data_IF_234738191230
#
_entry.id   IF_234738191230
#
_cell.length_a   1.000
_cell.length_b   1.000
_cell.length_c   1.000
_cell.angle_alpha   90.00
_cell.angle_beta   90.00
_cell.angle_gamma   90.00
#
_symmetry.space_group_name_H-M   'P 1'
#
loop_
_entity.id
_entity.type
_entity.pdbx_description
1 polymer ?
#
# COMPACT_ATOMS: atom_id res chain seq x y z
N UNK A 1 3.13 -12.74 8.18
CA UNK A 1 3.21 -11.00 7.85
C UNK A 1 1.95 -10.53 7.42
N UNK A 2 1.59 -9.17 7.84
CA UNK A 2 0.17 -8.85 7.70
C UNK A 2 -0.15 -8.12 6.25
N UNK A 3 -1.57 -8.36 5.76
CA UNK A 3 -1.51 -7.59 4.22
C UNK A 3 -2.10 -5.87 5.24
N UNK A 4 -1.80 -4.89 4.34
CA UNK A 4 -2.04 -3.50 4.60
C UNK A 4 -3.88 -3.31 4.58
N UNK A 5 -4.28 -4.52 4.07
CA UNK A 5 -5.95 -4.90 3.58
C UNK A 5 -6.55 -5.62 5.25
N UNK A 6 -5.69 -6.49 5.48
CA UNK A 6 -6.13 -6.84 6.45
C UNK A 6 -5.75 -5.73 7.86
N UNK A 7 -4.62 -5.17 7.82
CA UNK A 7 -4.59 -3.99 8.95
C UNK A 7 -5.73 -3.15 9.20
N UNK A 8 -6.22 -2.84 7.82
CA UNK A 8 -7.31 -1.80 7.71
C UNK A 8 -8.40 -2.71 8.63
N UNK A 9 -8.91 -4.04 8.45
CA UNK A 9 -9.61 -4.56 8.77
C UNK A 9 -9.88 -4.77 10.39
N UNK A 10 -8.77 -5.00 10.81
CA UNK A 10 -8.59 -5.25 12.16
C UNK A 10 -8.31 -3.91 12.78
N UNK A 11 -8.05 -2.78 12.20
CA UNK A 11 -8.25 -1.33 12.83
C UNK A 11 -9.28 -1.06 13.53
N UNK A 12 -9.88 -1.21 12.04
CA UNK A 12 -11.65 -1.14 12.44
C UNK A 12 -12.49 -2.35 13.11
N UNK A 13 -11.93 -3.45 13.10
CA UNK A 13 -12.53 -4.49 14.19
C UNK A 13 -13.91 -4.91 13.46
N UNK A 14 -13.63 -5.31 11.89
CA UNK A 14 -14.25 -6.14 11.32
C UNK A 14 -13.84 -7.37 10.26
N UNK A 15 -14.81 -8.00 9.59
CA UNK A 15 -13.89 -9.23 9.22
C UNK A 15 -13.83 -8.54 8.10
N UNK A 16 -12.05 -9.35 7.14
CA UNK A 16 -11.96 -8.89 6.13
C UNK A 16 -12.94 -9.56 5.10
N UNK A 17 -13.27 -8.61 4.25
CA UNK A 17 -13.54 -8.75 2.76
C UNK A 17 -14.14 -7.69 1.90
N UNK A 18 -13.94 -7.88 0.76
CA UNK A 18 -13.76 -6.69 -0.81
C UNK A 18 -14.25 -5.72 -0.59
N UNK A 19 -16.21 -5.90 0.37
CA UNK A 19 -16.92 -4.72 0.61
C UNK A 19 -16.24 -3.85 1.42
N UNK A 20 -15.85 -3.92 2.43
CA UNK A 20 -15.04 -3.51 3.90
C UNK A 20 -13.88 -2.55 3.86
N UNK A 21 -13.06 -3.78 2.96
CA UNK A 21 -11.79 -3.27 2.29
C UNK A 21 -11.23 -2.12 1.54
N UNK A 22 -12.57 -2.03 0.80
CA UNK A 22 -12.81 -0.87 -0.04
C UNK A 22 -13.22 0.24 0.62
N UNK A 23 -14.18 -0.08 1.42
CA UNK A 23 -14.85 1.28 2.02
C UNK A 23 -14.23 1.98 3.01
N UNK A 24 -13.48 1.07 3.55
CA UNK A 24 -12.53 1.68 5.03
C UNK A 24 -10.97 2.17 3.93
N UNK A 25 -10.83 1.85 2.93
CA UNK A 25 -9.48 2.30 2.09
C UNK A 25 -9.76 3.57 1.77
N UNK A 26 -10.81 4.08 1.06
CA UNK A 26 -11.01 5.03 0.97
C UNK A 26 -11.40 6.31 2.10
N UNK A 27 -12.26 5.32 3.36
CA UNK A 27 -12.34 6.56 4.15
C UNK A 27 -11.05 7.23 5.02
N UNK A 28 -9.46 6.07 4.84
CA UNK A 28 -8.65 6.59 5.18
C UNK A 28 -8.04 7.57 4.17
N UNK A 29 -7.88 7.15 3.10
CA UNK A 29 -7.67 8.11 2.42
C UNK A 29 -8.37 9.71 2.30
N UNK A 30 -9.53 9.56 2.80
CA UNK A 30 -10.90 10.93 2.85
C UNK A 30 -10.07 11.76 3.68
N UNK A 31 -9.16 10.92 4.97
CA UNK A 31 -9.12 11.55 5.88
C UNK A 31 -7.18 12.41 5.98
N UNK A 32 -7.26 12.12 4.38
CA UNK A 32 -6.24 12.80 4.05
C UNK A 32 -4.83 11.95 4.39
N UNK A 33 -3.80 12.89 5.17
CA UNK A 33 -1.87 12.33 4.90
C UNK A 33 -1.67 11.83 6.32
N UNK A 34 -2.67 10.62 6.80
CA UNK A 34 -2.88 9.58 7.31
C UNK A 34 -2.19 8.31 6.89
N UNK A 35 -1.71 7.50 7.79
CA UNK A 35 -0.87 6.10 7.57
C UNK A 35 -1.44 4.74 8.37
N UNK A 36 -1.54 3.81 7.93
CA UNK A 36 -1.82 2.59 8.89
C UNK A 36 -0.03 2.01 9.01
N UNK A 37 0.68 1.84 10.30
CA UNK A 37 1.23 1.88 10.86
C UNK A 37 1.43 0.57 11.72
N UNK A 38 2.43 -0.16 12.23
CA UNK A 38 2.37 -0.85 13.57
C UNK A 38 4.00 -0.18 14.41
N UNK A 39 4.09 -0.52 15.52
CA UNK A 39 5.32 -0.23 16.08
C UNK A 39 6.28 -1.97 16.40
N UNK A 40 5.49 -2.74 17.49
CA UNK A 40 6.35 -4.03 17.72
C UNK A 40 5.31 -4.75 17.33
N UNK A 41 4.11 -4.86 17.12
CA UNK A 41 3.04 -6.31 17.13
C UNK A 41 2.30 -5.65 15.77
N UNK A 42 2.45 -6.36 14.92
CA UNK A 42 1.44 -6.36 13.45
C UNK A 42 0.20 -6.52 13.36
N UNK A 43 -0.35 -7.16 14.54
CA UNK A 43 -1.92 -7.54 14.83
C UNK A 43 -2.59 -6.18 15.62
N UNK A 44 -1.57 -5.42 16.05
CA UNK A 44 -2.13 -3.96 16.30
C UNK A 44 -1.78 -2.85 15.60
N UNK A 45 -2.47 -2.57 14.81
CA UNK A 45 -2.13 -1.35 13.66
C UNK A 45 -2.65 -0.06 14.64
N UNK A 46 -1.87 0.83 14.24
CA UNK A 46 -2.50 2.56 14.52
C UNK A 46 -2.75 3.24 13.57
N UNK A 47 -3.46 4.24 13.43
CA UNK A 47 -3.49 4.99 12.31
C UNK A 47 -2.68 6.25 12.75
N UNK A 48 -1.84 7.09 12.23
CA UNK A 48 -1.26 7.95 12.41
C UNK A 48 -0.79 9.18 11.32
N UNK A 49 -0.84 10.74 11.67
CA UNK A 49 -0.34 11.38 10.17
C UNK A 49 1.03 10.66 10.01
N UNK A 50 0.97 11.48 8.33
CA UNK A 50 2.21 10.82 7.05
C UNK A 50 3.45 11.37 8.42
N UNK A 51 3.22 13.22 8.69
CA UNK A 51 4.32 13.82 9.03
C UNK A 51 4.94 12.87 10.54
N UNK A 52 4.51 12.00 11.11
CA UNK A 52 4.90 11.62 12.37
C UNK A 52 5.45 10.31 12.04
N UNK A 53 4.69 9.44 11.23
CA UNK A 53 5.85 8.56 10.27
C UNK A 53 6.91 8.98 10.10
N UNK A 54 7.45 9.73 9.12
CA UNK A 54 8.47 10.56 8.64
C UNK A 54 9.73 11.25 9.91
N UNK A 55 8.92 12.29 10.86
CA UNK A 55 9.78 12.08 11.93
C UNK A 55 10.78 10.60 12.66
N UNK A 56 9.57 9.90 12.80
CA UNK A 56 10.68 8.39 13.50
C UNK A 56 10.07 7.41 12.79
N UNK A 57 11.06 7.35 11.52
CA UNK A 57 10.73 5.94 10.48
C UNK A 57 11.44 4.95 11.05
N UNK A 58 12.27 4.23 11.92
CA UNK A 58 12.49 3.39 12.61
C UNK A 58 11.69 3.13 13.75
N UNK A 59 10.46 3.60 14.20
CA UNK A 59 9.60 3.48 15.40
C UNK A 59 8.35 2.74 14.94
N UNK A 60 7.84 2.81 13.01
CA UNK A 60 6.98 2.91 12.13
C UNK A 60 7.20 2.16 11.81
N UNK A 61 6.50 0.92 11.50
CA UNK A 61 6.62 0.00 10.31
C UNK A 61 5.19 -0.63 9.86
N UNK A 62 5.53 -0.11 7.98
CA UNK A 62 3.99 -0.28 7.25
C UNK A 62 4.09 -1.76 6.87
N UNK A 63 2.70 -1.68 6.80
CA UNK A 63 2.42 -3.08 6.05
C UNK A 63 2.54 -3.32 4.60
N UNK A 64 3.19 -4.60 3.87
CA UNK A 64 3.42 -4.48 2.47
C UNK A 64 2.65 -4.37 1.63
N UNK A 65 1.83 -3.26 0.95
CA UNK A 65 0.50 -3.18 -0.17
C UNK A 65 1.08 -4.06 -1.47
N UNK A 66 0.03 -5.53 -1.29
CA UNK A 66 -0.37 -6.19 -2.50
C UNK A 66 0.49 -5.78 -3.39
N UNK A 67 1.91 -5.84 -4.17
CA UNK A 67 2.35 -5.36 -5.55
C UNK A 67 1.20 -5.46 -6.71
N UNK A 68 0.26 -4.96 -7.13
CA UNK A 68 -0.26 -4.88 -8.17
C UNK A 68 0.04 -6.01 -8.93
N UNK A 69 -0.63 -7.19 -9.50
CA UNK A 69 -0.11 -8.44 -10.47
C UNK A 69 -0.41 -7.24 -11.69
N UNK A 70 0.59 -6.97 -12.22
CA UNK A 70 1.39 -6.42 -13.71
C UNK A 70 0.21 -7.58 -14.65
N UNK A 71 -1.14 -6.73 -15.12
CA UNK A 71 -0.80 -7.75 -16.17
C UNK A 71 0.11 -7.86 -17.57
N UNK A 72 0.35 -9.16 -17.47
CA UNK A 72 1.46 -9.22 -18.20
C UNK A 72 0.41 -9.29 -19.52
N UNK A 73 1.20 -8.19 -20.35
CA UNK A 73 1.17 -8.03 -21.76
C UNK A 73 2.46 -8.65 -22.35
N UNK A 74 2.68 -9.61 -22.80
CA UNK A 74 3.72 -10.17 -23.23
C UNK A 74 3.80 -9.95 -24.71
N UNK A 75 5.43 -10.13 -25.07
CA UNK A 75 5.70 -10.36 -27.42
C UNK A 75 6.43 -8.88 -27.76
N UNK A 76 7.89 -9.12 -28.25
CA UNK A 76 7.90 -8.05 -28.68
C UNK A 76 9.54 -7.88 -28.77
N UNK A 77 10.23 -8.76 -29.69
CA UNK A 77 11.87 -8.35 -29.46
C UNK A 77 12.24 -7.73 -30.67
N UNK A 78 12.81 -6.70 -30.91
CA UNK A 78 14.56 -6.66 -31.81
C UNK A 78 14.06 -5.61 -32.83
N UNK A 79 14.91 -4.90 -33.29
CA UNK A 79 15.64 -4.64 -34.33
C UNK A 79 14.72 -3.69 -35.50
N UNK A 80 15.54 -3.00 -36.33
CA UNK A 80 16.82 -1.85 -36.52
C UNK A 80 16.53 -0.66 -37.04
N UNK A 81 17.41 0.27 -37.63
CA UNK A 81 17.50 1.34 -38.70
C UNK A 81 16.42 2.40 -38.45
N UNK A 82 16.88 3.65 -37.87
CA UNK A 82 17.18 4.73 -38.62
C UNK A 82 18.54 5.67 -37.99
N UNK A 83 19.62 5.46 -37.93
CA UNK A 83 20.84 6.23 -38.23
C UNK A 83 21.06 6.74 -39.64
N UNK A 84 20.12 8.12 -40.04
CA UNK A 84 20.02 8.61 -41.01
C UNK A 84 19.75 10.22 -40.81
N UNK A 85 20.82 10.74 -40.06
CA UNK A 85 20.47 12.26 -40.13
C UNK A 85 21.60 12.97 -39.37
N UNK A 86 22.62 13.35 -39.86
CA UNK A 86 23.18 14.54 -39.83
C UNK A 86 24.95 14.51 -40.36
#
# INVERSE_FOLDING_TARGET
MISRELAICILFCVEQNEKNVIRLSKRINDMGSMEIVYTEDPERPVLIPLRRRQANPTMYHTYIAPVPKESEADGGEMQSDLFKRC
#
